data_IF_253604149911
#
_entry.id   IF_253604149911
#
_cell.length_a   1.000
_cell.length_b   1.000
_cell.length_c   1.000
_cell.angle_alpha   90.00
_cell.angle_beta   90.00
_cell.angle_gamma   90.00
#
_symmetry.space_group_name_H-M   'P 1'
#
loop_
_entity.id
_entity.type
_entity.pdbx_description
1 polymer ?
#
# COMPACT_ATOMS: atom_id res chain seq x y z
N UNK A 1 -35.31 57.78 23.88
CA UNK A 1 -35.18 56.30 24.53
C UNK A 1 -35.12 55.17 23.43
N UNK A 2 -34.16 54.74 22.62
CA UNK A 2 -34.66 53.98 21.62
C UNK A 2 -34.00 52.19 22.00
N UNK A 3 -35.72 52.04 21.83
CA UNK A 3 -35.96 50.52 22.59
C UNK A 3 -35.10 49.92 21.20
N UNK A 4 -33.83 48.76 21.14
CA UNK A 4 -33.40 47.82 20.71
C UNK A 4 -33.90 46.54 20.32
N UNK A 5 -34.82 45.94 19.77
CA UNK A 5 -35.42 44.53 19.86
C UNK A 5 -34.04 43.78 18.93
N UNK A 6 -33.48 43.09 19.86
CA UNK A 6 -32.44 41.80 19.38
C UNK A 6 -33.43 40.87 19.51
N UNK A 7 -33.36 40.52 17.89
CA UNK A 7 -33.85 39.47 17.45
C UNK A 7 -33.25 38.15 17.80
N UNK A 8 -33.96 37.51 18.85
CA UNK A 8 -33.23 35.69 19.16
C UNK A 8 -33.76 34.99 17.87
N UNK A 9 -32.82 34.12 18.69
CA UNK A 9 -32.61 32.66 17.19
C UNK A 9 -33.94 31.43 17.84
N UNK A 10 -34.77 31.17 16.90
CA UNK A 10 -35.64 30.48 17.24
C UNK A 10 -34.95 28.97 16.94
N UNK A 11 -35.97 28.37 18.04
CA UNK A 11 -34.94 26.62 18.64
C UNK A 11 -35.28 26.06 17.21
N UNK A 12 -36.40 26.05 16.27
CA UNK A 12 -36.60 25.39 15.16
C UNK A 12 -35.68 25.87 14.02
N UNK A 13 -35.07 26.88 13.80
CA UNK A 13 -33.68 27.56 12.88
C UNK A 13 -32.67 26.67 13.27
N UNK A 14 -32.19 26.50 14.72
CA UNK A 14 -31.36 25.47 15.19
C UNK A 14 -31.35 23.86 14.34
N UNK A 15 -32.50 23.86 14.98
CA UNK A 15 -32.90 22.50 14.54
C UNK A 15 -32.60 22.02 12.84
N UNK A 16 -33.27 22.67 12.23
CA UNK A 16 -33.08 22.80 10.59
C UNK A 16 -31.61 22.87 10.31
N UNK A 17 -30.74 23.74 10.79
CA UNK A 17 -28.82 23.55 10.43
C UNK A 17 -28.62 22.12 10.79
N UNK A 18 -28.70 22.01 11.97
CA UNK A 18 -28.18 20.59 12.37
C UNK A 18 -28.62 19.22 11.29
N UNK A 19 -29.98 19.29 11.13
CA UNK A 19 -30.24 18.62 10.26
C UNK A 19 -29.73 18.38 8.94
N UNK A 20 -29.61 19.51 8.24
CA UNK A 20 -28.90 20.21 6.87
C UNK A 20 -27.36 19.22 6.88
N UNK A 21 -26.78 19.61 8.21
CA UNK A 21 -25.19 19.51 8.06
C UNK A 21 -24.92 18.58 8.81
N UNK A 22 -26.07 17.44 9.24
CA UNK A 22 -25.99 16.33 9.24
C UNK A 22 -26.14 14.89 7.91
N UNK A 23 -26.75 15.63 7.38
CA UNK A 23 -27.10 14.70 5.48
C UNK A 23 -26.01 15.02 5.13
N UNK A 24 -25.14 16.54 5.02
CA UNK A 24 -24.04 17.00 4.33
C UNK A 24 -23.02 16.35 4.89
N UNK A 25 -22.79 16.12 5.87
CA UNK A 25 -21.83 15.27 6.70
C UNK A 25 -21.35 13.66 6.68
N UNK A 26 -22.73 12.92 6.23
CA UNK A 26 -22.86 11.58 6.09
C UNK A 26 -22.14 11.35 4.37
N UNK A 27 -22.65 12.20 3.36
CA UNK A 27 -22.16 12.03 1.68
C UNK A 27 -20.88 13.05 2.23
N UNK A 28 -19.92 13.27 2.36
CA UNK A 28 -18.79 13.90 2.67
C UNK A 28 -17.83 12.52 3.08
N UNK A 29 -17.86 12.00 4.17
CA UNK A 29 -17.56 10.89 5.18
C UNK A 29 -17.54 9.65 4.07
N UNK A 30 -18.85 9.25 3.13
CA UNK A 30 -18.29 8.31 2.76
C UNK A 30 -17.43 8.61 1.36
N UNK A 31 -17.36 9.17 1.04
CA UNK A 31 -16.85 10.13 -0.33
C UNK A 31 -15.10 9.93 0.20
N UNK A 32 -14.85 10.55 1.17
CA UNK A 32 -13.53 10.82 1.67
C UNK A 32 -12.95 9.67 2.40
N UNK A 33 -13.61 8.55 2.79
CA UNK A 33 -13.28 6.96 2.64
C UNK A 33 -12.84 6.40 1.46
N UNK A 34 -14.11 6.52 0.46
CA UNK A 34 -13.21 6.17 -0.43
C UNK A 34 -12.12 6.74 -1.35
N UNK A 35 -11.72 7.91 -1.15
CA UNK A 35 -10.49 8.61 -1.84
C UNK A 35 -9.24 8.12 -0.56
N UNK A 36 -9.60 8.08 0.26
CA UNK A 36 -7.98 7.50 1.11
C UNK A 36 -8.13 6.11 0.73
N UNK A 37 -9.02 5.29 0.66
CA UNK A 37 -8.23 3.81 0.05
C UNK A 37 -7.48 3.70 -1.33
N UNK A 38 -8.01 5.09 -2.02
CA UNK A 38 -7.63 5.20 -3.59
C UNK A 38 -5.96 5.54 -3.18
N UNK A 39 -5.97 7.06 -2.53
CA UNK A 39 -5.16 7.38 -2.28
C UNK A 39 -3.96 6.51 -1.60
N UNK A 40 -4.32 5.09 -0.52
CA UNK A 40 -3.57 3.99 -0.22
C UNK A 40 -3.12 3.11 -1.25
N UNK A 41 -4.10 3.34 -2.60
CA UNK A 41 -3.58 2.39 -3.30
C UNK A 41 -2.38 2.66 -4.42
N UNK A 42 -2.62 4.17 -4.50
CA UNK A 42 -1.85 5.19 -5.07
C UNK A 42 -0.12 4.93 -4.75
N UNK A 43 -0.38 4.94 -3.09
CA UNK A 43 1.22 4.65 -2.29
C UNK A 43 1.66 3.34 -2.51
N UNK A 44 0.79 2.65 -2.63
CA UNK A 44 0.95 1.11 -2.23
C UNK A 44 2.20 1.21 -3.97
N UNK A 45 1.41 1.19 -5.07
CA UNK A 45 2.07 1.18 -6.33
C UNK A 45 3.10 2.11 -6.66
N UNK A 46 3.22 3.46 -6.34
CA UNK A 46 5.06 3.82 -5.99
C UNK A 46 5.59 3.82 -5.27
N UNK A 47 5.85 3.07 -4.20
CA UNK A 47 6.54 2.32 -2.97
C UNK A 47 6.84 0.67 -4.09
N UNK A 48 5.93 -0.12 -4.57
CA UNK A 48 6.41 -0.88 -5.21
C UNK A 48 7.34 -0.68 -6.90
N UNK A 49 6.99 0.72 -7.21
CA UNK A 49 7.64 0.90 -8.88
C UNK A 49 9.43 1.40 -8.31
N UNK A 50 9.33 1.83 -7.39
CA UNK A 50 10.67 2.14 -6.87
C UNK A 50 11.66 1.20 -6.18
N UNK A 51 11.09 -0.06 -5.79
CA UNK A 51 11.82 -1.49 -5.44
C UNK A 51 12.50 -1.96 -6.96
N UNK A 52 12.23 -1.85 -7.95
CA UNK A 52 13.10 -2.42 -8.79
C UNK A 52 14.62 -1.83 -8.82
N UNK A 53 14.55 -0.09 -9.40
CA UNK A 53 16.13 0.45 -9.11
C UNK A 53 16.76 -0.06 -8.22
N UNK A 54 15.95 -0.44 -6.65
CA UNK A 54 16.35 -0.96 -5.69
C UNK A 54 17.27 -1.91 -5.99
N UNK A 55 16.39 -2.86 -6.38
CA UNK A 55 16.81 -4.47 -6.60
C UNK A 55 18.17 -4.09 -7.48
N UNK A 56 18.37 -3.60 -8.82
CA UNK A 56 19.46 -3.53 -9.60
C UNK A 56 20.79 -2.83 -8.90
N UNK A 57 19.90 -1.68 -7.66
CA UNK A 57 21.73 -1.00 -6.97
C UNK A 57 22.10 -2.53 -6.16
N UNK A 58 21.20 -3.62 -5.73
CA UNK A 58 21.84 -4.61 -4.86
C UNK A 58 22.42 -5.40 -5.81
N UNK A 59 21.69 -5.49 -7.29
CA UNK A 59 22.92 -6.62 -8.02
C UNK A 59 23.94 -6.12 -8.02
N UNK A 60 24.01 -5.17 -8.75
CA UNK A 60 25.38 -4.25 -8.92
C UNK A 60 26.38 -4.17 -8.39
N UNK A 61 26.42 -3.79 -6.64
CA UNK A 61 26.50 -3.48 -5.52
C UNK A 61 26.75 -4.57 -4.67
N UNK A 62 26.49 -5.13 -3.58
CA UNK A 62 26.55 -6.33 -2.82
C UNK A 62 25.93 -7.26 -3.08
N UNK A 63 24.91 -7.78 -4.01
CA UNK A 63 24.36 -8.84 -4.42
C UNK A 63 25.38 -9.55 -5.45
N UNK A 64 26.31 -8.67 -5.84
CA UNK A 64 27.52 -9.23 -6.64
C UNK A 64 26.66 -10.17 -7.94
N UNK A 65 26.23 -9.52 -9.12
CA UNK A 65 25.73 -10.33 -9.90
C UNK A 65 24.82 -11.03 -9.64
N UNK A 66 23.55 -11.32 -8.64
CA UNK A 66 22.93 -11.71 -7.89
C UNK A 66 21.75 -11.03 -7.03
N UNK A 67 20.53 -11.37 -7.32
CA UNK A 67 19.72 -10.89 -5.58
C UNK A 67 19.92 -11.45 -4.88
N UNK A 68 21.25 -12.48 -4.35
CA UNK A 68 21.05 -13.41 -3.30
C UNK A 68 20.74 -14.28 -2.94
N UNK A 69 20.43 -15.24 -2.04
CA UNK A 69 19.61 -16.77 -1.96
C UNK A 69 18.01 -16.64 -2.06
N UNK A 70 17.75 -17.96 -2.48
CA UNK A 70 16.32 -18.02 -2.85
C UNK A 70 15.82 -17.96 -1.36
N UNK A 71 14.56 -17.35 -1.02
CA UNK A 71 13.87 -17.71 -0.08
C UNK A 71 12.63 -16.34 -0.11
N UNK A 72 12.18 -16.80 0.81
CA UNK A 72 10.16 -15.90 1.04
C UNK A 72 10.79 -14.91 2.09
N UNK A 73 10.24 -13.35 1.65
CA UNK A 73 9.89 -12.39 2.94
C UNK A 73 8.56 -12.36 3.03
N UNK A 74 8.80 -11.57 4.25
CA UNK A 74 6.75 -11.43 4.44
C UNK A 74 7.18 -10.06 5.67
N UNK A 75 6.93 -9.13 5.01
CA UNK A 75 6.69 -7.76 6.71
C UNK A 75 5.01 -7.56 6.58
N UNK A 76 4.92 -7.23 7.83
CA UNK A 76 3.19 -6.92 8.04
C UNK A 76 3.25 -5.27 8.11
N UNK A 77 2.00 -4.60 8.14
CA UNK A 77 1.99 -3.55 7.87
C UNK A 77 2.63 -3.16 9.10
N UNK A 78 2.39 -3.45 10.87
CA UNK A 78 3.55 -3.14 11.72
C UNK A 78 4.99 -2.72 11.48
N UNK A 79 5.58 -3.51 10.50
CA UNK A 79 6.78 -3.45 10.10
C UNK A 79 7.68 -4.93 10.68
N UNK A 80 7.10 -5.85 10.87
CA UNK A 80 7.31 -6.83 11.49
C UNK A 80 7.98 -7.66 10.38
N UNK A 81 9.30 -8.25 10.13
CA UNK A 81 10.05 -8.88 9.41
C UNK A 81 10.29 -10.29 9.05
N UNK A 82 9.47 -11.01 8.53
CA UNK A 82 9.81 -12.71 8.44
C UNK A 82 10.25 -13.29 7.43
N UNK A 83 11.01 -14.26 7.66
CA UNK A 83 11.64 -15.14 6.73
C UNK A 83 12.63 -14.82 6.00
N UNK A 84 12.66 -13.30 5.34
CA UNK A 84 13.99 -12.58 4.73
C UNK A 84 15.31 -13.07 4.82
N UNK A 85 16.05 -14.01 3.70
CA UNK A 85 17.00 -14.59 3.57
C UNK A 85 18.32 -13.71 3.27
N UNK A 86 19.44 -13.66 3.54
CA UNK A 86 20.36 -12.80 3.18
C UNK A 86 20.57 -13.04 1.52
N UNK A 87 19.13 -11.98 1.43
CA UNK A 87 19.07 -11.28 -0.27
C UNK A 87 18.77 -10.21 -0.28
N UNK A 88 18.09 -9.97 -1.87
CA UNK A 88 17.75 -8.20 -2.20
C UNK A 88 15.99 -8.07 -0.91
N UNK A 89 15.63 -8.68 -0.40
CA UNK A 89 14.74 -8.74 0.66
C UNK A 89 15.27 -7.89 1.82
N UNK A 90 16.40 -8.34 2.27
CA UNK A 90 17.15 -8.28 3.07
C UNK A 90 18.15 -6.50 3.11
N UNK A 91 18.24 -6.09 2.13
CA UNK A 91 18.72 -4.89 1.79
C UNK A 91 17.89 -3.88 2.88
N UNK A 92 18.04 -2.85 3.75
CA UNK A 92 17.69 -2.16 4.07
C UNK A 92 16.68 -1.25 3.39
N UNK A 93 17.03 -0.68 2.11
CA UNK A 93 16.33 0.22 0.89
C UNK A 93 15.02 -0.38 1.09
N UNK A 94 15.86 -1.75 -0.17
CA UNK A 94 14.38 -2.25 -0.60
C UNK A 94 13.05 -3.07 0.40
N UNK A 95 13.81 -3.11 1.54
CA UNK A 95 12.74 -3.46 2.63
C UNK A 95 11.95 -2.48 3.03
N UNK A 96 12.64 -1.15 3.26
CA UNK A 96 12.00 -0.07 3.57
C UNK A 96 10.98 0.55 2.83
N UNK A 97 10.66 -0.11 1.34
CA UNK A 97 9.78 0.14 0.22
C UNK A 97 8.76 -1.48 0.40
N UNK A 98 9.28 -1.81 0.77
CA UNK A 98 8.29 -2.99 1.13
C UNK A 98 7.34 -2.55 2.10
N UNK A 99 8.00 -1.98 3.72
CA UNK A 99 7.28 -1.92 4.61
C UNK A 99 6.34 -0.58 4.43
N UNK A 100 7.27 0.19 3.52
CA UNK A 100 5.74 1.31 3.18
C UNK A 100 4.71 0.82 2.54
N UNK A 101 4.52 0.22 1.84
CA UNK A 101 4.01 -0.33 1.00
C UNK A 101 2.74 -1.41 2.05
N UNK A 102 3.10 -1.43 2.41
CA UNK A 102 2.69 -2.85 3.91
C UNK A 102 1.61 -1.98 4.19
N UNK A 103 2.33 -0.91 5.71
CA UNK A 103 1.34 -0.10 6.22
C UNK A 103 0.24 0.68 5.10
N UNK A 104 0.82 1.34 4.34
CA UNK A 104 -0.43 1.96 3.32
C UNK A 104 -1.50 1.36 2.51
N UNK A 105 -0.89 -0.59 2.43
CA UNK A 105 -2.12 -1.73 2.57
C UNK A 105 -3.07 -1.88 3.84
N UNK A 106 -2.65 -1.59 5.16
CA UNK A 106 -2.73 -2.25 6.30
C UNK A 106 -2.86 -3.63 6.33
N UNK A 107 -2.31 -4.28 5.09
CA UNK A 107 -1.80 -5.87 5.08
C UNK A 107 -0.52 -6.16 5.17
N UNK A 108 -0.22 -7.08 4.50
CA UNK A 108 1.31 -7.94 4.78
C UNK A 108 1.60 -7.37 3.17
N UNK A 109 2.99 -7.14 3.08
CA UNK A 109 3.57 -7.23 2.02
C UNK A 109 4.58 -8.81 1.91
N UNK A 110 4.53 -9.36 0.47
CA UNK A 110 4.96 -10.74 0.30
C UNK A 110 6.04 -10.68 -0.50
N UNK A 111 6.82 -10.86 -0.60
CA UNK A 111 7.85 -11.29 -1.83
C UNK A 111 8.78 -12.13 -1.37
N UNK A 112 9.51 -12.56 -2.94
CA UNK A 112 9.86 -14.13 -3.38
C UNK A 112 11.58 -13.69 -3.66
N UNK A 113 12.51 -14.29 -3.41
CA UNK A 113 13.70 -14.46 -4.01
C UNK A 113 14.18 -15.83 -5.05
N UNK A 114 14.20 -15.90 -6.08
CA UNK A 114 14.20 -17.16 -6.45
C UNK A 114 16.09 -17.84 -6.81
N UNK A 115 16.55 -19.01 -6.76
CA UNK A 115 17.71 -19.55 -7.21
C UNK A 115 17.85 -18.60 -8.26
N UNK A 116 18.79 -19.68 -8.94
CA UNK A 116 19.19 -19.39 -10.30
C UNK A 116 18.08 -19.78 -11.09
N UNK A 117 18.03 -19.16 -12.03
CA UNK A 117 17.67 -17.83 -12.45
C UNK A 117 17.05 -16.97 -11.60
N UNK A 118 17.64 -15.71 -11.24
CA UNK A 118 17.96 -14.85 -10.04
C UNK A 118 17.15 -13.48 -10.47
N UNK A 119 16.07 -14.30 -9.81
CA UNK A 119 14.34 -13.49 -9.91
C UNK A 119 13.89 -13.08 -9.08
N UNK A 120 12.90 -12.07 -8.87
CA UNK A 120 12.09 -11.12 -7.64
C UNK A 120 11.19 -11.17 -7.94
N UNK A 121 9.84 -11.42 -7.09
CA UNK A 121 8.78 -10.76 -7.08
C UNK A 121 8.25 -10.41 -5.28
N UNK A 122 7.62 -9.08 -5.93
CA UNK A 122 6.74 -8.61 -4.51
C UNK A 122 5.21 -8.42 -4.76
N UNK A 123 4.28 -8.47 -4.08
CA UNK A 123 2.94 -8.20 -3.56
C UNK A 123 2.35 -7.79 -2.53
N UNK A 124 1.47 -6.29 -2.93
CA UNK A 124 0.81 -6.20 -1.68
C UNK A 124 -0.52 -5.79 -2.05
N UNK A 125 -1.57 -6.48 -1.11
CA UNK A 125 -3.05 -6.07 -1.36
C UNK A 125 -3.29 -4.77 -1.22
N UNK A 126 -4.20 -4.41 -2.24
CA UNK A 126 -4.78 -3.33 -2.67
C UNK A 126 -5.57 -2.90 -1.61
N UNK A 127 -5.98 -1.61 -0.90
CA UNK A 127 -6.73 -1.07 0.34
C UNK A 127 -8.30 -1.33 -0.28
N UNK A 128 -8.23 -0.86 -1.58
CA UNK A 128 -9.81 -1.06 -2.13
C UNK A 128 -10.18 -2.44 -2.19
N UNK A 129 -9.99 -3.30 -2.95
CA UNK A 129 -10.39 -4.77 -2.95
C UNK A 129 -9.57 -5.17 -2.38
N UNK A 130 -9.88 -6.30 -1.51
CA UNK A 130 -9.05 -7.15 -0.16
C UNK A 130 -8.52 -8.71 -1.13
N UNK A 131 -9.16 -8.63 -2.36
CA UNK A 131 -8.64 -9.68 -3.23
C UNK A 131 -7.75 -9.52 -4.30
N UNK A 132 -7.40 -8.42 -4.49
CA UNK A 132 -6.30 -7.88 -5.57
C UNK A 132 -5.04 -7.66 -4.94
N UNK A 133 -4.11 -7.44 -5.29
CA UNK A 133 -2.95 -7.19 -5.23
C UNK A 133 -2.24 -6.32 -6.07
N UNK A 134 -1.24 -5.60 -5.97
CA UNK A 134 -0.50 -4.76 -6.96
C UNK A 134 0.83 -5.82 -6.78
N UNK A 135 1.03 -6.41 -7.82
CA UNK A 135 2.39 -7.32 -8.09
C UNK A 135 3.60 -6.52 -9.09
N UNK A 136 5.14 -6.75 -8.46
CA UNK A 136 6.14 -6.08 -9.26
C UNK A 136 7.20 -7.40 -9.54
N UNK A 137 7.67 -7.16 -10.58
CA UNK A 137 8.63 -8.11 -10.66
C UNK A 137 9.84 -8.26 -11.22
N UNK A 138 11.32 -8.72 -11.10
CA UNK A 138 12.34 -8.45 -11.58
C UNK A 138 12.16 -8.52 -13.07
N UNK A 139 11.42 -9.07 -13.66
CA UNK A 139 10.89 -9.63 -15.51
C UNK A 139 10.44 -8.32 -16.14
N UNK A 140 9.33 -7.58 -15.37
CA UNK A 140 8.93 -6.61 -16.26
C UNK A 140 7.60 -5.94 -15.61
N UNK A 141 7.19 -6.84 -14.63
CA UNK A 141 5.31 -6.77 -14.05
C UNK A 141 5.15 -6.00 -13.01
N UNK A 142 4.54 -4.39 -13.14
CA UNK A 142 3.99 -3.84 -12.51
C UNK A 142 2.27 -3.81 -13.15
N UNK A 143 1.52 -4.55 -12.26
CA UNK A 143 0.21 -4.85 -12.56
C UNK A 143 -0.60 -5.29 -11.75
N UNK A 144 -1.91 -5.58 -11.56
CA UNK A 144 -2.66 -6.05 -10.31
C UNK A 144 -3.02 -7.33 -10.58
N UNK A 145 -2.86 -8.40 -9.69
CA UNK A 145 -3.43 -9.56 -9.84
C UNK A 145 -4.12 -9.85 -9.09
N UNK A 146 -5.09 -11.27 -9.20
CA UNK A 146 -6.06 -11.53 -7.68
C UNK A 146 -5.76 -12.93 -7.31
N UNK A 147 -4.39 -13.39 -7.67
CA UNK A 147 -3.89 -14.92 -6.91
C UNK A 147 -2.92 -13.99 -6.14
N UNK A 148 -2.82 -14.74 -4.86
CA UNK A 148 -1.52 -14.01 -4.16
C UNK A 148 -0.25 -14.99 -4.49
N UNK A 149 0.53 -14.20 -4.30
CA UNK A 149 2.47 -14.14 -4.50
C UNK A 149 2.42 -15.64 -3.60
N UNK A 150 2.87 -16.49 -3.98
CA UNK A 150 3.10 -18.12 -3.22
C UNK A 150 4.53 -17.95 -3.25
N UNK A 151 4.98 -18.96 -3.68
CA UNK A 151 6.75 -19.13 -3.57
C UNK A 151 7.14 -18.78 -4.87
N UNK A 152 6.11 -18.48 -6.14
CA UNK A 152 6.71 -17.84 -7.69
C UNK A 152 7.64 -16.68 -7.37
N UNK A 153 8.41 -16.10 -8.42
CA UNK A 153 9.26 -14.94 -8.81
C UNK A 153 9.21 -13.98 -9.62
N UNK A 154 7.73 -14.30 -9.74
CA UNK A 154 7.46 -13.88 -11.18
C UNK A 154 6.13 -13.57 -11.01
N UNK A 155 5.76 -12.26 -11.11
CA UNK A 155 3.84 -11.65 -10.87
C UNK A 155 3.05 -12.71 -11.44
N UNK A 156 1.61 -13.68 -10.83
CA UNK A 156 0.80 -13.95 -11.02
C UNK A 156 0.38 -13.91 -12.66
N UNK A 157 -0.03 -14.66 -13.24
CA UNK A 157 -1.04 -14.46 -14.45
C UNK A 157 -2.52 -14.34 -13.59
N UNK A 158 -3.12 -13.09 -14.08
CA UNK A 158 -4.46 -12.77 -13.59
C UNK A 158 -5.18 -13.61 -13.76
#
# INVERSE_FOLDING_TARGET
MKINFKKGFTLIELLVVVAIIGILASVVLASLNSARSKGSDAAIKANLANLRPQAEIYYDGTGAGTYGSAGACSITSAGVVTGCASNVMADTTFRSGMTAAASASGNNAVGNVGGTPSAWAVAVPLKTVATTFWCVDSAGASKSVTTALSTNTVCPTS
#
